data_IF_920225897832
#
_entry.id   IF_920225897832
#
_cell.length_a   1.000
_cell.length_b   1.000
_cell.length_c   1.000
_cell.angle_alpha   90.00
_cell.angle_beta   90.00
_cell.angle_gamma   90.00
#
_symmetry.space_group_name_H-M   'P 1'
#
loop_
_entity.id
_entity.type
_entity.pdbx_description
1 polymer ?
#
# COMPACT_ATOMS: atom_id res chain seq x y z
N UNK A 1 -21.35 -45.43 -34.25
CA UNK A 1 -20.49 -46.51 -33.69
C UNK A 1 -19.03 -45.09 -32.98
N UNK A 2 -19.93 -44.24 -32.01
CA UNK A 2 -19.13 -44.83 -30.52
C UNK A 2 -17.56 -44.46 -30.94
N UNK A 3 -16.70 -43.34 -30.13
CA UNK A 3 -16.42 -43.32 -28.67
C UNK A 3 -15.52 -42.44 -28.90
N UNK A 4 -14.94 -41.49 -27.49
CA UNK A 4 -15.11 -41.36 -26.58
C UNK A 4 -14.93 -40.04 -26.15
N UNK A 5 -15.26 -39.61 -24.82
CA UNK A 5 -14.68 -38.57 -23.94
C UNK A 5 -13.10 -38.32 -22.96
N UNK A 6 -12.52 -37.41 -22.85
CA UNK A 6 -11.60 -36.65 -21.51
C UNK A 6 -11.26 -37.66 -20.99
N UNK A 7 -9.90 -37.57 -20.83
CA UNK A 7 -9.33 -38.00 -19.63
C UNK A 7 -7.99 -38.60 -19.53
N UNK A 8 -6.92 -38.35 -18.80
CA UNK A 8 -5.43 -38.64 -18.40
C UNK A 8 -4.13 -37.85 -18.41
N UNK A 9 -4.42 -37.76 -16.94
CA UNK A 9 -3.08 -37.20 -16.26
C UNK A 9 -1.36 -37.61 -16.45
N UNK A 10 -0.41 -37.53 -16.27
CA UNK A 10 0.23 -36.26 -15.50
C UNK A 10 1.68 -35.93 -15.98
N UNK A 11 1.77 -34.56 -15.52
CA UNK A 11 3.65 -34.13 -15.30
C UNK A 11 3.70 -33.27 -13.71
N UNK A 12 3.96 -33.31 -12.89
CA UNK A 12 4.58 -33.29 -12.18
C UNK A 12 6.22 -32.70 -12.37
N UNK A 13 7.01 -31.54 -11.81
CA UNK A 13 7.69 -30.40 -12.03
C UNK A 13 7.45 -30.71 -10.21
N UNK A 14 8.18 -31.21 -9.89
CA UNK A 14 8.50 -31.11 -7.92
C UNK A 14 10.51 -30.57 -8.25
N UNK A 15 10.06 -28.71 -7.88
CA UNK A 15 11.53 -28.60 -7.26
C UNK A 15 11.62 -28.39 -5.93
N UNK A 16 11.98 -29.13 -5.01
CA UNK A 16 12.15 -28.92 -3.60
C UNK A 16 13.66 -28.35 -3.19
N UNK A 17 13.71 -27.22 -2.74
CA UNK A 17 14.57 -26.71 -1.29
C UNK A 17 14.27 -25.27 -0.08
N UNK A 18 14.38 -26.12 0.40
CA UNK A 18 14.71 -25.32 2.13
C UNK A 18 13.07 -24.45 2.77
N UNK A 19 13.05 -24.48 3.30
CA UNK A 19 11.85 -24.52 4.30
C UNK A 19 12.36 -22.80 5.15
N UNK A 20 11.04 -21.67 4.67
CA UNK A 20 11.10 -21.16 5.60
C UNK A 20 9.54 -21.09 5.69
N UNK A 21 8.98 -20.74 6.74
CA UNK A 21 7.89 -21.12 7.34
C UNK A 21 6.44 -20.15 7.09
N UNK A 22 6.25 -20.32 5.90
CA UNK A 22 5.00 -19.94 5.04
C UNK A 22 4.01 -19.45 6.12
N UNK A 23 3.54 -18.29 6.33
CA UNK A 23 2.66 -17.19 6.53
C UNK A 23 1.60 -17.81 5.81
N UNK A 24 0.54 -18.10 5.67
CA UNK A 24 -0.57 -18.89 4.86
C UNK A 24 -0.74 -17.64 4.69
N UNK A 25 -1.05 -17.55 3.40
CA UNK A 25 -1.60 -16.22 2.27
C UNK A 25 -2.99 -16.66 2.19
N UNK A 26 -3.00 -18.06 2.40
CA UNK A 26 -4.41 -18.47 2.35
C UNK A 26 -5.95 -18.53 2.30
N UNK A 27 -5.86 -17.56 3.78
CA UNK A 27 -7.13 -17.33 4.26
C UNK A 27 -7.85 -16.07 3.79
N UNK A 28 -7.59 -15.49 2.47
CA UNK A 28 -8.32 -14.44 2.22
C UNK A 28 -8.39 -14.51 0.36
N UNK A 29 -9.47 -15.44 -0.11
CA UNK A 29 -9.27 -15.74 -1.55
C UNK A 29 -10.42 -14.27 -1.80
N UNK A 30 -9.79 -13.27 -2.43
CA UNK A 30 -10.34 -12.01 -2.66
C UNK A 30 -10.19 -12.34 -3.85
N UNK A 31 -11.57 -12.82 -4.92
CA UNK A 31 -11.66 -12.99 -6.07
C UNK A 31 -12.06 -11.64 -6.45
N UNK A 32 -10.87 -10.56 -7.44
CA UNK A 32 -11.55 -9.83 -7.92
C UNK A 32 -11.86 -10.12 -9.50
N UNK A 33 -12.79 -9.08 -10.14
CA UNK A 33 -12.88 -9.10 -11.50
C UNK A 33 -12.65 -8.35 -12.28
N UNK A 34 -12.21 -8.18 -12.94
CA UNK A 34 -11.05 -7.53 -14.10
C UNK A 34 -11.73 -6.13 -14.29
N UNK A 35 -13.55 -5.88 -13.65
CA UNK A 35 -13.93 -4.98 -13.45
C UNK A 35 -13.77 -4.22 -12.34
N UNK A 36 -13.90 -4.68 -11.12
CA UNK A 36 -13.45 -4.48 -9.73
C UNK A 36 -11.83 -3.95 -9.51
N UNK A 37 -11.26 -4.74 -10.16
CA UNK A 37 -9.72 -4.30 -10.31
C UNK A 37 -8.99 -3.19 -11.24
N UNK A 38 -9.98 -2.75 -12.36
CA UNK A 38 -9.53 -1.07 -12.52
C UNK A 38 -10.38 -0.29 -11.76
N UNK A 39 -11.43 -0.62 -11.24
CA UNK A 39 -11.82 0.80 -9.94
C UNK A 39 -10.92 0.82 -8.99
N UNK A 40 -10.34 -0.17 -8.63
CA UNK A 40 -9.37 -0.18 -7.48
C UNK A 40 -8.50 0.51 -7.65
N UNK A 41 -7.66 0.45 -9.15
CA UNK A 41 -6.77 0.79 -9.45
C UNK A 41 -6.80 2.26 -9.36
N UNK A 42 -7.92 2.42 -10.56
CA UNK A 42 -8.63 3.64 -10.74
C UNK A 42 -8.73 4.78 -9.43
N UNK A 43 -9.56 3.70 -8.67
CA UNK A 43 -9.19 4.97 -7.10
C UNK A 43 -8.24 5.58 -6.79
N UNK A 44 -6.87 4.64 -6.34
CA UNK A 44 -5.71 5.01 -6.05
C UNK A 44 -5.53 6.11 -7.16
N UNK A 45 -5.53 5.96 -8.15
CA UNK A 45 -4.69 6.64 -8.75
C UNK A 45 -5.11 8.32 -8.88
N UNK A 46 -6.52 8.42 -9.09
CA UNK A 46 -7.24 9.65 -9.21
C UNK A 46 -7.12 10.27 -7.84
N UNK A 47 -6.55 10.11 -6.91
CA UNK A 47 -6.57 10.07 -5.43
C UNK A 47 -5.56 10.53 -5.10
N UNK A 48 -4.26 10.05 -5.03
CA UNK A 48 -2.77 10.18 -4.83
C UNK A 48 -2.36 11.31 -4.99
N UNK A 49 -2.76 12.60 -6.21
CA UNK A 49 -2.31 13.67 -6.38
C UNK A 49 -3.08 14.65 -5.27
N UNK A 50 -4.18 14.65 -4.74
CA UNK A 50 -4.87 15.33 -3.66
C UNK A 50 -4.65 14.90 -2.43
N UNK A 51 -4.37 13.49 -2.19
CA UNK A 51 -3.88 13.41 -0.84
C UNK A 51 -2.19 13.68 -0.65
N UNK A 52 -1.50 13.66 -1.65
CA UNK A 52 0.24 14.59 -1.57
C UNK A 52 -0.42 15.77 -1.41
N UNK A 53 -1.22 16.67 -1.93
CA UNK A 53 -1.63 17.74 -1.51
C UNK A 53 -1.85 18.26 -0.34
N UNK A 54 -2.82 17.43 0.13
CA UNK A 54 -3.61 17.27 1.76
C UNK A 54 -2.86 17.07 2.69
N UNK A 55 -1.54 16.28 2.07
CA UNK A 55 -0.13 16.04 3.60
C UNK A 55 0.34 17.27 3.50
N UNK A 56 0.63 18.57 2.40
CA UNK A 56 1.64 18.74 2.61
C UNK A 56 0.89 20.35 3.04
N UNK A 57 -0.52 20.87 2.74
CA UNK A 57 -1.57 21.53 3.58
C UNK A 57 -1.48 20.71 5.04
N UNK A 58 -1.37 20.56 5.33
CA UNK A 58 -1.51 19.57 7.21
C UNK A 58 -0.48 19.92 8.11
N UNK A 59 0.83 20.01 6.85
CA UNK A 59 2.31 19.97 7.50
C UNK A 59 2.51 21.62 7.46
N UNK A 60 2.12 22.30 6.41
CA UNK A 60 2.33 23.89 6.46
C UNK A 60 1.48 24.47 7.53
N UNK A 61 0.22 23.95 8.23
CA UNK A 61 -0.72 24.34 9.37
C UNK A 61 -0.28 23.78 10.66
N UNK A 62 1.07 23.19 10.55
CA UNK A 62 2.04 22.76 11.98
C UNK A 62 3.27 23.63 11.81
N UNK A 63 3.14 24.46 10.86
CA UNK A 63 4.63 25.05 10.65
C UNK A 63 5.46 24.73 10.41
N UNK A 64 5.46 23.43 9.84
CA UNK A 64 6.46 22.64 8.52
C UNK A 64 6.23 23.00 7.25
N UNK A 65 7.09 24.10 6.54
CA UNK A 65 7.20 24.71 5.66
C UNK A 65 7.66 23.34 4.54
N UNK A 66 6.97 22.08 4.13
CA UNK A 66 7.69 21.50 3.67
C UNK A 66 7.22 21.37 2.22
N UNK A 67 7.93 20.45 1.20
CA UNK A 67 7.79 20.71 -0.20
C UNK A 67 7.80 19.20 -1.03
N UNK A 68 6.61 19.34 -1.25
CA UNK A 68 6.60 17.67 -1.96
C UNK A 68 7.01 17.63 -3.04
N UNK A 69 7.73 16.68 -3.91
CA UNK A 69 7.87 16.53 -5.31
C UNK A 69 7.38 14.81 -5.42
N UNK A 70 7.27 14.76 -7.01
CA UNK A 70 7.57 13.78 -7.75
C UNK A 70 8.75 12.92 -7.87
N UNK A 71 8.37 11.86 -7.37
CA UNK A 71 9.78 11.01 -7.94
C UNK A 71 9.29 10.28 -9.38
N UNK A 72 10.46 9.94 -9.70
CA UNK A 72 10.48 9.15 -11.12
C UNK A 72 11.08 7.58 -10.46
N UNK A 73 11.84 7.11 -11.12
CA UNK A 73 12.64 5.62 -10.24
C UNK A 73 14.45 6.04 -9.91
N UNK A 74 14.12 6.07 -8.92
CA UNK A 74 15.60 5.93 -8.16
C UNK A 74 16.10 4.61 -8.11
N UNK A 75 17.23 4.92 -8.49
CA UNK A 75 18.48 3.26 -8.83
C UNK A 75 19.69 3.62 -7.40
N UNK A 76 19.31 2.66 -6.70
CA UNK A 76 21.12 2.68 -5.91
C UNK A 76 22.22 2.46 -6.47
N UNK A 77 23.02 3.27 -6.75
CA UNK A 77 24.49 3.70 -7.33
C UNK A 77 25.27 2.67 -6.79
N UNK A 78 25.17 2.26 -5.62
CA UNK A 78 26.02 0.60 -4.94
C UNK A 78 25.39 -0.30 -5.64
N UNK A 79 23.99 -0.57 -5.34
CA UNK A 79 23.65 -1.58 -6.36
C UNK A 79 22.56 -1.78 -7.56
N UNK A 80 23.00 -1.22 -8.49
CA UNK A 80 22.37 -0.72 -9.11
C UNK A 80 21.05 -1.51 -9.82
N UNK A 81 21.24 -2.83 -9.45
CA UNK A 81 19.83 -3.71 -9.27
C UNK A 81 18.60 -3.68 -8.07
N UNK A 82 19.08 -2.90 -7.58
CA UNK A 82 17.87 -2.12 -6.46
C UNK A 82 17.14 -0.73 -7.13
N UNK A 83 16.01 -0.73 -7.32
CA UNK A 83 15.51 0.84 -8.06
C UNK A 83 14.56 0.67 -6.82
N UNK A 84 13.83 2.20 -6.49
CA UNK A 84 12.32 1.82 -5.91
C UNK A 84 11.60 3.46 -6.96
N UNK A 85 10.62 3.55 -6.55
CA UNK A 85 9.68 5.05 -6.66
C UNK A 85 8.56 5.09 -5.99
N UNK A 86 9.30 6.05 -5.11
CA UNK A 86 8.24 6.61 -4.27
C UNK A 86 7.04 7.26 -4.62
N UNK A 87 6.17 7.81 -3.69
CA UNK A 87 5.13 8.50 -4.34
C UNK A 87 5.53 9.46 -4.64
N UNK A 88 5.84 9.78 -3.40
CA UNK A 88 6.59 11.12 -3.33
C UNK A 88 8.05 11.77 -2.91
N UNK A 89 8.73 12.67 -2.85
CA UNK A 89 9.74 13.16 -1.98
C UNK A 89 9.15 14.44 -1.24
N UNK A 90 10.08 13.93 0.07
CA UNK A 90 9.20 14.84 0.89
C UNK A 90 10.40 15.99 1.47
N UNK A 91 11.01 17.35 0.92
CA UNK A 91 11.71 17.90 2.14
C UNK A 91 11.03 18.90 3.45
N UNK A 92 12.06 18.90 4.35
CA UNK A 92 11.35 19.62 5.42
C UNK A 92 12.58 20.39 6.18
N UNK A 93 12.27 21.74 5.31
CA UNK A 93 12.84 22.99 5.95
C UNK A 93 13.00 22.96 7.95
N UNK A 94 12.16 22.54 8.35
CA UNK A 94 12.36 23.15 9.91
C UNK A 94 13.01 21.92 10.72
N UNK A 95 12.84 21.03 10.25
CA UNK A 95 14.04 19.54 10.56
C UNK A 95 14.96 19.40 10.00
N UNK A 96 15.41 19.87 8.84
CA UNK A 96 16.71 19.96 7.40
C UNK A 96 16.80 18.39 7.38
N UNK A 97 15.26 17.77 7.15
CA UNK A 97 15.15 16.50 6.40
C UNK A 97 14.89 16.23 5.40
N UNK A 98 15.12 15.25 4.57
CA UNK A 98 14.21 14.70 3.61
C UNK A 98 13.89 13.42 3.89
N UNK A 99 12.68 13.13 3.32
CA UNK A 99 11.58 12.08 3.58
C UNK A 99 11.11 11.38 2.07
N UNK A 100 10.53 9.81 2.43
CA UNK A 100 9.53 10.04 1.13
C UNK A 100 7.87 9.85 1.85
N UNK A 101 7.02 9.74 1.07
CA UNK A 101 5.67 9.91 1.46
C UNK A 101 5.21 8.66 0.88
N UNK A 102 4.71 7.52 1.47
CA UNK A 102 4.14 6.44 0.42
C UNK A 102 2.33 6.67 0.97
N UNK A 103 1.37 6.73 -0.36
CA UNK A 103 0.07 7.17 -0.29
C UNK A 103 -0.26 5.73 -0.36
N UNK A 104 -1.55 5.47 0.29
CA UNK A 104 -2.49 4.29 0.33
C UNK A 104 -3.96 4.19 0.08
N UNK A 105 -4.60 4.04 -0.42
CA UNK A 105 -5.69 3.95 -0.35
C UNK A 105 -6.83 2.40 -0.61
N UNK A 106 -7.17 2.10 0.83
CA UNK A 106 -7.69 0.99 0.79
C UNK A 106 -8.97 0.89 0.59
N UNK A 107 -9.24 0.82 -0.81
CA UNK A 107 -10.51 0.82 -1.36
C UNK A 107 -12.04 0.01 -0.90
N UNK A 108 -11.43 -1.14 0.00
CA UNK A 108 -12.47 -1.85 0.76
C UNK A 108 -13.51 -0.75 1.65
N UNK A 109 -12.94 0.31 2.20
CA UNK A 109 -13.32 1.04 3.40
C UNK A 109 -13.76 2.36 3.23
N UNK A 110 -13.68 2.54 1.73
CA UNK A 110 -14.03 3.74 0.79
C UNK A 110 -15.22 4.72 1.45
N UNK A 111 -16.23 3.59 1.70
CA UNK A 111 -17.88 4.47 1.96
C UNK A 111 -17.65 4.11 3.32
N UNK A 112 -16.65 3.44 4.30
CA UNK A 112 -16.83 3.13 6.09
C UNK A 112 -16.89 4.79 6.26
N UNK A 113 -17.51 5.07 7.15
CA UNK A 113 -17.66 6.24 8.39
C UNK A 113 -17.45 5.89 10.16
N UNK A 114 -17.00 6.80 10.70
CA UNK A 114 -17.03 7.21 11.58
C UNK A 114 -17.00 5.40 12.77
N UNK A 115 -17.47 5.09 13.54
CA UNK A 115 -17.06 3.59 14.10
C UNK A 115 -16.54 2.35 13.47
N UNK A 116 -17.25 2.38 12.08
CA UNK A 116 -17.40 1.30 10.91
C UNK A 116 -15.39 1.52 10.73
N UNK A 117 -14.87 2.52 10.83
CA UNK A 117 -13.66 2.38 10.56
C UNK A 117 -12.36 2.25 11.63
N UNK A 118 -12.90 2.28 13.39
CA UNK A 118 -12.16 2.35 14.75
C UNK A 118 -12.37 0.56 14.37
N UNK A 119 -12.77 -0.28 13.90
CA UNK A 119 -13.14 -1.96 14.00
C UNK A 119 -12.66 -2.07 12.27
N UNK A 120 -11.87 -1.42 11.79
CA UNK A 120 -11.01 -1.86 10.60
C UNK A 120 -9.88 -2.04 11.18
N UNK A 121 -9.01 -3.30 10.94
CA UNK A 121 -7.41 -3.61 10.87
C UNK A 121 -6.63 -2.72 10.11
N UNK A 122 -6.79 -1.18 10.39
CA UNK A 122 -6.29 -0.02 9.58
C UNK A 122 -4.83 0.45 11.06
N UNK A 123 -3.94 0.79 10.28
CA UNK A 123 -2.70 1.12 11.10
C UNK A 123 -3.06 2.77 12.09
N UNK A 124 -4.49 2.89 11.90
CA UNK A 124 -4.71 4.18 12.55
C UNK A 124 -5.63 3.96 13.48
N UNK A 125 -5.93 4.53 14.56
CA UNK A 125 -7.25 4.27 16.19
C UNK A 125 -7.12 5.82 15.65
N UNK A 126 -8.92 5.73 15.71
CA UNK A 126 -9.62 7.08 15.98
C UNK A 126 -9.83 7.20 18.00
N UNK A 127 -8.80 8.64 18.08
CA UNK A 127 -9.33 9.31 19.45
C UNK A 127 -9.92 10.32 19.57
N UNK A 128 -10.19 10.58 20.79
CA UNK A 128 -10.80 11.86 21.28
C UNK A 128 -10.59 13.10 20.48
N UNK A 129 -9.16 13.04 20.05
CA UNK A 129 -8.61 14.28 19.48
C UNK A 129 -8.42 14.47 17.93
N UNK A 130 -8.98 13.17 17.29
CA UNK A 130 -8.99 12.82 15.88
C UNK A 130 -8.23 11.01 15.38
N UNK A 131 -8.64 10.91 14.10
CA UNK A 131 -7.15 9.29 13.65
C UNK A 131 -6.05 9.81 14.04
N UNK A 132 -5.16 8.90 14.56
CA UNK A 132 -3.74 8.80 14.95
C UNK A 132 -3.23 7.42 14.25
N UNK A 133 -1.87 7.31 13.53
CA UNK A 133 -1.16 6.22 13.40
C UNK A 133 -1.42 5.19 15.23
N UNK A 134 -1.79 4.37 15.01
CA UNK A 134 -1.16 2.92 15.81
C UNK A 134 0.48 3.00 16.16
N UNK A 135 0.67 3.58 17.44
CA UNK A 135 2.61 3.35 17.92
C UNK A 135 3.08 2.17 18.32
N UNK A 136 2.04 1.16 18.31
CA UNK A 136 2.61 0.06 18.45
C UNK A 136 2.47 -0.91 17.25
N UNK A 137 1.66 -0.41 16.01
CA UNK A 137 1.85 -1.00 14.92
C UNK A 137 3.18 -0.79 14.07
N UNK A 138 3.90 -2.08 13.20
CA UNK A 138 4.68 -2.21 12.44
C UNK A 138 4.99 -0.79 11.35
N UNK A 139 3.36 -0.58 10.64
CA UNK A 139 3.81 0.71 10.45
C UNK A 139 4.06 2.13 11.52
N UNK A 140 4.05 1.79 12.19
CA UNK A 140 4.78 3.10 12.99
C UNK A 140 6.25 3.49 13.28
N UNK A 141 6.52 4.53 12.31
CA UNK A 141 8.76 3.93 12.88
C UNK A 141 8.62 4.71 13.69
N UNK A 142 9.27 4.44 14.41
CA UNK A 142 10.01 5.00 15.90
C UNK A 142 11.24 6.19 15.01
#
# INVERSE_FOLDING_TARGET
MVDDHCTGLPKHVEARRMAARPYSFDDVNIQFTEEEVREVIGYGSCNEPMDAQRYEEVLHNMDHGVTVLHCGLLVNLYFPWLGASPDRLVYDPAEGSYGVLEIKFPYNIRDKKGEDLATATLCYEVIDSGPRLKREDYCYAQ
#
